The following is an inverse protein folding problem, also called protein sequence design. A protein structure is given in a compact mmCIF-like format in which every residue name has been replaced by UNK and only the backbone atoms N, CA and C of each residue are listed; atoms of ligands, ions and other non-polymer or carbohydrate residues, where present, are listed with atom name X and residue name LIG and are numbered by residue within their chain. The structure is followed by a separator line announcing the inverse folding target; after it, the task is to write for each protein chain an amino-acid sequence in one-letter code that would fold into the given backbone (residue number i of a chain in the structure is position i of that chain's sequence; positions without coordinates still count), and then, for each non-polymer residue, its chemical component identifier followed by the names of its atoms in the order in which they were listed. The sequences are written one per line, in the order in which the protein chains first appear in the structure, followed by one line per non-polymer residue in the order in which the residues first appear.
data_IF_715036083402
#
_entry.id   IF_715036083402
#
_cell.length_a   1.000
_cell.length_b   1.000
_cell.length_c   1.000
_cell.angle_alpha   90.00
_cell.angle_beta   90.00
_cell.angle_gamma   90.00
#
_symmetry.space_group_name_H-M   'P 1'
#
loop_
_entity.id
_entity.type
_entity.pdbx_description
1 polymer ?
#
# COMPACT_ATOMS: atom_id res chain seq x y z
N UNK A 1 -20.95 -30.37 4.62
CA UNK A 1 -19.86 -30.42 3.69
C UNK A 1 -18.57 -30.70 5.60
N UNK A 2 -17.74 -31.42 5.10
CA UNK A 2 -16.67 -31.75 6.03
C UNK A 2 -15.56 -30.27 6.33
N UNK A 3 -15.32 -30.09 7.38
CA UNK A 3 -14.36 -28.99 7.50
C UNK A 3 -13.13 -29.46 6.87
N UNK A 4 -12.20 -28.84 6.12
CA UNK A 4 -11.12 -29.54 5.49
C UNK A 4 -9.92 -29.63 6.79
N UNK A 5 -9.59 -30.63 6.84
CA UNK A 5 -8.40 -31.02 7.65
C UNK A 5 -7.14 -29.99 7.68
N UNK A 6 -7.09 -28.96 8.42
CA UNK A 6 -6.11 -27.84 8.35
C UNK A 6 -4.50 -28.13 8.38
N UNK A 7 -4.35 -29.47 8.80
CA UNK A 7 -2.79 -29.56 8.59
C UNK A 7 -2.34 -30.12 6.96
N UNK A 8 -1.48 -29.08 5.95
CA UNK A 8 -1.29 -28.81 5.33
C UNK A 8 -1.77 -28.72 3.74
N UNK A 9 -3.31 -28.09 4.01
CA UNK A 9 -4.03 -27.98 2.83
C UNK A 9 -3.25 -26.97 2.12
N UNK A 10 -2.93 -27.16 0.53
CA UNK A 10 -2.22 -26.74 -0.47
C UNK A 10 -3.37 -25.65 -0.98
N UNK A 11 -3.74 -24.70 -1.17
CA UNK A 11 -5.06 -23.93 -1.59
C UNK A 11 -4.02 -23.11 -2.60
N UNK A 12 -4.93 -21.95 -3.58
CA UNK A 12 -4.69 -20.92 -4.45
C UNK A 12 -5.65 -19.71 -4.26
N UNK A 13 -5.30 -18.28 -4.52
CA UNK A 13 -6.70 -17.63 -4.53
C UNK A 13 -6.13 -17.22 -5.86
N UNK A 14 -8.03 -17.74 -6.45
CA UNK A 14 -7.63 -17.25 -8.02
C UNK A 14 -8.15 -16.05 -8.63
N UNK A 15 -8.30 -15.17 -7.74
CA UNK A 15 -8.34 -13.93 -8.16
C UNK A 15 -7.54 -12.55 -7.77
N UNK A 16 -6.31 -12.85 -7.25
CA UNK A 16 -5.84 -11.64 -7.10
C UNK A 16 -4.58 -11.08 -7.95
N UNK A 17 -4.81 -9.74 -6.96
CA UNK A 17 -3.86 -8.98 -8.59
C UNK A 17 -2.54 -9.52 -8.51
N UNK A 18 -1.99 -9.20 -9.87
CA UNK A 18 -0.73 -9.69 -10.15
C UNK A 18 0.26 -8.01 -9.64
N UNK A 19 0.07 -7.09 -9.08
CA UNK A 19 0.62 -6.23 -8.44
C UNK A 19 1.07 -6.62 -7.47
N UNK A 20 0.72 -7.66 -6.65
CA UNK A 20 1.19 -7.75 -5.22
C UNK A 20 2.24 -9.16 -5.80
N UNK A 21 2.49 -9.38 -6.78
CA UNK A 21 3.73 -10.55 -7.16
C UNK A 21 4.77 -10.02 -6.78
N UNK A 22 6.13 -11.02 -6.46
CA UNK A 22 7.53 -10.60 -5.85
C UNK A 22 7.58 -9.36 -4.80
N UNK A 23 6.35 -8.81 -4.15
CA UNK A 23 6.56 -8.18 -2.76
C UNK A 23 6.06 -8.36 -1.45
N UNK A 24 6.76 -7.69 -0.67
CA UNK A 24 5.91 -8.01 0.68
C UNK A 24 5.65 -6.88 1.08
N UNK A 25 4.38 -6.74 2.08
CA UNK A 25 3.48 -5.86 2.48
C UNK A 25 4.29 -6.12 4.06
N UNK A 26 4.75 -4.71 4.60
CA UNK A 26 5.40 -4.27 5.67
C UNK A 26 4.49 -2.90 6.54
N UNK A 27 4.27 -3.61 8.19
CA UNK A 27 4.10 -2.33 8.94
C UNK A 27 5.11 -2.28 9.55
N UNK A 28 5.59 -1.03 9.71
CA UNK A 28 6.56 -1.00 10.92
C UNK A 28 6.48 -0.26 11.85
N UNK A 29 6.72 -0.58 13.30
CA UNK A 29 5.51 0.25 14.14
C UNK A 29 6.69 1.01 15.11
N UNK A 30 6.65 2.15 15.59
CA UNK A 30 7.23 2.32 17.07
C UNK A 30 6.29 2.35 18.05
N UNK A 31 6.48 1.83 18.91
CA UNK A 31 5.97 1.61 20.21
C UNK A 31 6.64 2.37 21.58
N UNK A 32 5.99 3.31 22.29
CA UNK A 32 6.57 3.87 23.06
C UNK A 32 6.84 3.62 24.56
N UNK A 33 7.28 2.24 24.53
CA UNK A 33 7.57 1.52 25.70
C UNK A 33 8.32 0.05 25.46
N UNK A 34 9.16 -0.77 25.76
CA UNK A 34 9.85 -1.76 26.18
C UNK A 34 9.03 -3.04 26.16
N UNK A 35 8.89 -3.84 25.11
CA UNK A 35 7.90 -5.04 24.96
C UNK A 35 8.69 -6.47 25.76
N UNK A 36 7.98 -7.22 26.62
CA UNK A 36 8.81 -8.40 26.54
C UNK A 36 8.22 -9.84 25.33
N UNK A 37 9.97 -9.64 24.57
CA UNK A 37 9.93 -10.37 23.27
C UNK A 37 9.10 -11.73 23.81
N UNK A 38 9.52 -12.67 24.48
CA UNK A 38 8.75 -13.32 25.31
C UNK A 38 7.74 -13.48 24.85
N UNK A 39 7.02 -12.74 25.95
CA UNK A 39 5.37 -12.40 25.27
C UNK A 39 4.78 -12.32 24.10
N UNK A 40 5.67 -11.42 23.07
CA UNK A 40 5.57 -10.93 21.30
C UNK A 40 5.19 -12.43 20.87
N UNK A 41 6.77 -13.50 21.52
CA UNK A 41 6.44 -14.09 20.82
C UNK A 41 5.68 -15.79 21.11
N UNK A 42 5.41 -15.33 22.09
CA UNK A 42 4.15 -16.72 22.45
C UNK A 42 2.28 -16.29 21.85
N UNK A 43 2.48 -15.06 22.09
CA UNK A 43 0.92 -14.39 21.42
C UNK A 43 1.35 -14.75 19.66
N UNK A 44 2.50 -14.75 19.09
CA UNK A 44 2.79 -14.67 17.56
C UNK A 44 2.34 -15.79 17.64
N UNK A 45 2.66 -17.35 18.09
CA UNK A 45 2.73 -18.40 18.27
C UNK A 45 0.89 -19.07 18.31
N UNK A 46 0.32 -18.14 19.29
CA UNK A 46 -1.21 -18.17 19.48
C UNK A 46 -1.44 -17.76 18.21
N UNK A 47 -0.97 -17.10 17.64
CA UNK A 47 -1.91 -16.33 16.42
C UNK A 47 -1.93 -17.18 15.17
N UNK A 48 -0.64 -17.59 14.95
CA UNK A 48 -0.31 -18.44 14.10
C UNK A 48 -1.48 -19.79 13.79
N UNK A 49 -1.17 -20.15 15.30
CA UNK A 49 -2.45 -21.25 15.46
C UNK A 49 -3.27 -21.06 15.21
N UNK A 50 -3.89 -19.99 15.18
CA UNK A 50 -5.82 -19.67 15.17
C UNK A 50 -5.38 -19.13 13.88
N UNK A 51 -4.50 -18.74 12.92
CA UNK A 51 -4.78 -18.21 11.38
C UNK A 51 -3.28 -19.05 11.20
N UNK A 52 -3.73 -20.14 10.41
CA UNK A 52 -2.65 -20.89 10.09
C UNK A 52 -1.91 -20.70 8.73
N UNK A 53 -2.46 -20.07 8.34
CA UNK A 53 -1.89 -19.10 6.70
C UNK A 53 -0.84 -18.51 6.85
N UNK A 54 -0.43 -18.11 8.22
CA UNK A 54 0.32 -17.13 8.42
C UNK A 54 1.71 -17.82 8.79
N UNK A 55 1.72 -19.11 9.60
CA UNK A 55 2.62 -19.99 9.41
C UNK A 55 2.91 -21.28 8.44
N UNK A 56 2.31 -20.98 7.07
CA UNK A 56 2.51 -21.53 5.85
C UNK A 56 3.52 -21.11 4.94
N UNK A 57 3.58 -21.26 4.02
CA UNK A 57 4.56 -20.80 2.74
C UNK A 57 4.47 -20.20 1.60
N UNK A 58 4.79 -19.81 0.63
CA UNK A 58 4.54 -19.42 -0.59
C UNK A 58 5.29 -20.37 -1.83
N UNK A 59 4.83 -20.69 -2.30
CA UNK A 59 4.91 -22.22 -3.51
C UNK A 59 4.79 -21.39 -4.81
N UNK A 60 5.84 -20.80 -5.30
CA UNK A 60 5.94 -19.92 -6.37
C UNK A 60 6.19 -20.62 -7.63
N UNK A 61 6.16 -22.38 -7.74
CA UNK A 61 5.98 -22.90 -9.22
C UNK A 61 4.63 -23.41 -9.97
N UNK A 62 4.08 -23.00 -9.09
CA UNK A 62 1.98 -22.81 -9.68
C UNK A 62 2.15 -21.45 -10.07
N UNK A 63 1.16 -21.37 -11.00
CA UNK A 63 0.53 -20.32 -11.45
C UNK A 63 -1.21 -20.60 -11.44
N UNK A 64 -1.89 -19.39 -10.59
CA UNK A 64 -1.37 -18.40 -9.27
C UNK A 64 -0.50 -19.36 -8.60
N UNK A 65 0.21 -18.53 -7.67
CA UNK A 65 1.31 -19.07 -7.01
C UNK A 65 0.70 -19.62 -5.20
N UNK A 66 0.61 -20.63 -5.21
CA UNK A 66 0.04 -21.63 -4.32
C UNK A 66 0.57 -21.31 -2.98
N UNK A 67 -0.43 -21.83 -1.45
CA UNK A 67 0.21 -21.65 -0.18
C UNK A 67 -0.35 -22.72 0.87
N UNK A 68 0.56 -22.97 1.77
CA UNK A 68 0.53 -23.58 2.91
C UNK A 68 -0.49 -22.79 4.18
N UNK A 69 -0.74 -23.90 4.71
CA UNK A 69 -1.67 -23.68 5.85
C UNK A 69 0.01 -24.24 6.60
N UNK A 70 0.46 -23.84 7.94
CA UNK A 70 1.36 -24.34 8.43
C UNK A 70 1.48 -24.26 10.27
N UNK A 71 2.73 -24.14 10.67
CA UNK A 71 2.53 -23.76 12.19
C UNK A 71 3.76 -22.96 12.54
N UNK A 72 4.39 -22.42 11.46
CA UNK A 72 6.05 -21.69 11.21
C UNK A 72 6.16 -20.61 11.71
N UNK A 73 6.95 -20.34 12.68
CA UNK A 73 7.15 -19.18 13.32
C UNK A 73 7.99 -18.39 13.71
N UNK A 74 8.13 -17.48 12.24
CA UNK A 74 9.17 -16.67 11.77
C UNK A 74 9.29 -15.22 12.57
N UNK A 75 10.27 -15.21 14.01
CA UNK A 75 10.20 -14.56 14.79
C UNK A 75 11.84 -14.21 14.50
N UNK A 76 12.05 -12.69 14.76
CA UNK A 76 13.81 -12.76 15.43
C UNK A 76 13.19 -11.34 16.16
N UNK A 77 14.27 -11.15 17.40
CA UNK A 77 14.81 -10.26 18.32
C UNK A 77 15.70 -10.28 18.36
N UNK A 78 16.10 -8.53 18.95
CA UNK A 78 17.52 -8.07 19.04
C UNK A 78 17.11 -7.10 20.06
N UNK A 79 18.17 -6.68 20.95
CA UNK A 79 18.10 -6.29 22.34
C UNK A 79 19.47 -5.14 22.15
N UNK A 80 19.34 -3.92 21.67
CA UNK A 80 19.83 -2.91 21.02
C UNK A 80 20.11 -1.97 22.56
N UNK A 81 21.10 -1.53 23.33
CA UNK A 81 21.45 -0.50 24.38
C UNK A 81 21.53 0.87 23.65
N UNK A 82 20.62 0.92 23.50
CA UNK A 82 20.80 3.03 22.74
C UNK A 82 19.19 3.17 23.04
N UNK A 83 18.83 4.20 23.48
CA UNK A 83 17.80 4.99 23.59
C UNK A 83 17.26 4.98 21.93
N UNK A 84 15.43 5.18 21.37
CA UNK A 84 14.91 6.09 20.31
C UNK A 84 15.47 6.61 19.72
N UNK A 85 16.11 7.86 19.86
CA UNK A 85 16.67 8.89 19.87
C UNK A 85 17.82 9.05 18.81
N UNK A 86 18.55 7.91 20.07
CA UNK A 86 19.93 7.81 19.35
C UNK A 86 20.02 6.87 18.02
N UNK A 87 18.77 5.50 18.04
CA UNK A 87 18.91 4.43 17.39
C UNK A 87 18.30 5.00 16.10
N UNK A 88 17.41 5.79 16.57
CA UNK A 88 16.25 5.92 15.10
C UNK A 88 15.70 7.52 15.41
N UNK A 89 16.61 8.60 14.84
CA UNK A 89 16.15 9.51 15.23
C UNK A 89 15.12 10.26 14.12
N UNK A 90 13.91 9.85 13.86
CA UNK A 90 12.85 10.55 13.61
C UNK A 90 12.11 12.04 14.03
N UNK A 91 12.80 13.17 13.72
CA UNK A 91 11.86 14.12 14.15
C UNK A 91 11.08 14.83 13.04
N UNK A 92 9.74 15.58 13.24
CA UNK A 92 9.06 16.13 12.77
C UNK A 92 8.55 17.34 13.89
N UNK A 93 8.49 18.38 13.14
CA UNK A 93 7.97 19.59 13.73
C UNK A 93 6.79 19.46 13.86
N UNK A 94 5.77 19.26 15.18
CA UNK A 94 4.29 18.95 15.25
C UNK A 94 3.39 20.63 14.91
N UNK A 95 3.94 21.37 15.29
CA UNK A 95 3.97 22.92 14.93
C UNK A 95 3.76 23.53 13.23
N UNK A 96 4.00 22.27 12.49
CA UNK A 96 4.07 23.26 10.97
C UNK A 96 2.80 22.99 10.26
N UNK A 97 2.51 24.65 9.78
CA UNK A 97 1.26 24.87 9.27
C UNK A 97 0.84 23.87 7.75
N UNK A 98 2.14 23.61 7.46
CA UNK A 98 1.75 22.63 6.03
C UNK A 98 3.21 21.45 5.60
N UNK A 99 3.04 20.65 4.63
CA UNK A 99 3.69 19.53 4.46
C UNK A 99 5.50 19.75 4.68
N UNK A 100 6.03 19.04 5.54
CA UNK A 100 7.16 18.79 5.41
C UNK A 100 8.06 17.51 5.84
N UNK A 101 8.87 17.64 4.87
CA UNK A 101 10.23 16.64 5.23
C UNK A 101 10.47 16.40 5.97
N UNK A 102 10.42 15.36 6.42
CA UNK A 102 10.92 14.30 7.77
C UNK A 102 12.27 14.47 8.19
N UNK A 103 13.26 14.74 9.18
CA UNK A 103 14.38 14.46 9.62
C UNK A 103 14.44 13.08 10.01
N UNK A 104 15.14 12.07 8.90
CA UNK A 104 15.29 10.73 9.28
C UNK A 104 16.86 10.44 8.98
N UNK A 105 17.17 9.98 9.21
CA UNK A 105 18.40 8.55 8.58
C UNK A 105 17.87 8.31 7.10
N UNK A 106 18.91 7.91 5.99
CA UNK A 106 18.53 7.57 4.90
C UNK A 106 17.62 6.40 5.22
N UNK A 107 16.46 6.14 3.93
CA UNK A 107 15.27 5.26 4.43
C UNK A 107 15.79 3.83 4.03
N UNK A 108 17.09 3.51 3.63
CA UNK A 108 17.36 2.30 3.96
C UNK A 108 17.95 1.83 5.10
N UNK A 109 18.70 2.74 5.64
CA UNK A 109 19.08 2.48 7.07
C UNK A 109 18.36 2.36 8.37
N UNK A 110 17.07 3.33 8.04
CA UNK A 110 15.62 3.02 8.32
C UNK A 110 14.87 1.25 8.28
N UNK A 111 14.80 1.23 7.14
CA UNK A 111 14.40 -0.36 6.76
C UNK A 111 15.17 -1.12 7.48
N UNK A 112 16.43 -1.28 7.13
CA UNK A 112 17.78 -2.03 8.49
C UNK A 112 17.25 -2.81 9.53
N UNK A 113 16.76 -0.95 10.14
CA UNK A 113 16.34 -1.05 11.42
C UNK A 113 14.95 -2.25 11.85
N UNK A 114 14.01 -2.28 10.65
CA UNK A 114 12.57 -2.69 10.81
C UNK A 114 13.25 -4.05 10.46
N UNK A 115 13.50 -4.65 9.01
CA UNK A 115 14.18 -5.53 8.00
C UNK A 115 15.07 -6.12 8.45
N UNK A 116 15.46 -7.01 8.84
CA UNK A 116 16.64 -7.33 9.61
C UNK A 116 16.12 -9.08 9.78
N UNK A 117 17.42 -10.30 9.36
CA UNK A 117 17.17 -11.63 9.45
C UNK A 117 16.30 -12.39 8.35
N UNK A 118 16.30 -11.56 7.20
CA UNK A 118 15.21 -12.19 6.47
C UNK A 118 15.96 -13.01 5.10
N UNK A 119 15.53 -13.92 5.16
CA UNK A 119 16.72 -15.09 4.23
C UNK A 119 15.93 -14.55 2.81
N UNK A 120 17.19 -14.39 1.68
CA UNK A 120 16.76 -13.89 0.14
C UNK A 120 15.95 -14.72 -0.48
N UNK A 121 15.73 -16.08 0.02
CA UNK A 121 14.46 -16.64 -0.35
C UNK A 121 13.49 -17.29 0.37
N UNK A 122 12.83 -16.30 0.27
CA UNK A 122 11.36 -15.91 0.88
C UNK A 122 10.37 -17.24 0.88
N UNK A 123 10.30 -18.21 1.83
CA UNK A 123 9.46 -19.35 1.61
C UNK A 123 8.02 -18.89 2.56
N UNK A 124 8.36 -18.49 3.96
CA UNK A 124 7.60 -18.10 5.00
C UNK A 124 6.17 -16.93 4.56
N UNK A 125 5.07 -17.14 4.35
CA UNK A 125 4.41 -16.10 4.18
C UNK A 125 3.90 -14.92 5.14
N UNK A 126 4.35 -15.08 6.28
CA UNK A 126 4.16 -14.19 7.50
C UNK A 126 5.54 -13.90 8.31
N UNK A 127 6.04 -13.12 8.78
CA UNK A 127 6.96 -12.99 9.64
C UNK A 127 6.78 -11.52 11.09
N UNK A 128 7.41 -11.62 12.03
CA UNK A 128 8.22 -10.43 12.93
C UNK A 128 9.12 -10.06 13.23
N UNK A 129 9.31 -9.15 13.33
CA UNK A 129 10.80 -8.64 13.64
C UNK A 129 10.74 -7.55 14.86
N UNK A 130 11.51 -7.77 15.85
CA UNK A 130 11.45 -6.82 17.23
C UNK A 130 12.65 -6.59 17.43
N UNK A 131 12.78 -4.95 17.41
CA UNK A 131 14.26 -4.16 18.08
C UNK A 131 13.87 -3.66 19.34
N UNK A 132 14.48 -4.12 20.74
CA UNK A 132 14.16 -3.43 21.39
C UNK A 132 15.48 -2.77 22.43
N UNK A 133 15.00 -1.32 22.29
CA UNK A 133 15.20 -0.85 23.06
C UNK A 133 15.44 -0.16 24.47
N UNK A 134 16.23 0.69 24.72
CA UNK A 134 15.92 1.28 25.94
C UNK A 134 14.56 1.54 26.82
N UNK A 135 14.02 2.16 25.78
CA UNK A 135 12.53 3.18 25.88
C UNK A 135 11.51 2.84 25.37
N UNK A 136 11.90 2.51 23.75
CA UNK A 136 10.92 2.12 22.95
C UNK A 136 11.27 0.46 22.34
N UNK A 137 10.45 0.21 21.39
CA UNK A 137 10.09 -1.24 20.87
C UNK A 137 9.70 -1.31 19.28
N UNK A 138 11.03 -1.23 18.13
CA UNK A 138 10.39 -1.32 17.25
C UNK A 138 9.80 -2.79 16.23
N UNK A 139 8.75 -2.72 15.88
CA UNK A 139 8.14 -3.80 15.88
C UNK A 139 7.74 -3.86 14.07
N UNK A 140 7.85 -5.27 13.16
CA UNK A 140 7.93 -5.25 11.87
C UNK A 140 7.13 -6.28 11.72
N UNK A 141 5.95 -5.96 10.75
CA UNK A 141 5.43 -7.10 10.47
C UNK A 141 5.40 -7.36 9.19
N UNK A 142 5.95 -8.52 8.33
CA UNK A 142 6.03 -8.92 7.02
C UNK A 142 5.16 -9.66 6.64
N UNK A 143 4.46 -9.41 5.21
CA UNK A 143 3.61 -10.81 5.03
C UNK A 143 3.49 -10.59 3.44
N UNK A 144 3.87 -11.74 2.45
CA UNK A 144 3.56 -12.05 1.16
C UNK A 144 2.68 -10.89 0.58
N UNK A 145 2.80 -10.29 -0.32
CA UNK A 145 1.79 -9.40 -0.94
C UNK A 145 0.55 -9.87 -1.50
N UNK A 146 1.31 -11.10 -2.27
CA UNK A 146 0.45 -12.14 -3.23
C UNK A 146 -1.12 -12.73 -2.20
N UNK A 147 -0.74 -12.88 -0.55
CA UNK A 147 -1.82 -13.20 -0.25
C UNK A 147 -2.65 -11.98 0.42
N UNK A 148 -1.71 -10.81 0.71
CA UNK A 148 -2.21 -9.97 1.87
C UNK A 148 -1.98 -8.66 1.13
N UNK A 149 -3.10 -7.71 1.19
CA UNK A 149 -2.94 -6.42 1.25
C UNK A 149 -2.52 -5.36 1.93
N UNK A 150 -2.71 -4.16 1.92
CA UNK A 150 -2.81 -3.18 3.41
C UNK A 150 -3.39 -3.24 4.68
N UNK A 151 -4.65 -3.78 4.07
CA UNK A 151 -6.06 -3.76 4.62
C UNK A 151 -5.59 -5.34 5.91
N UNK A 152 -5.46 -6.25 4.92
CA UNK A 152 -5.09 -7.33 5.60
C UNK A 152 -4.06 -7.58 6.69
N UNK A 153 -2.57 -6.80 6.27
CA UNK A 153 -1.80 -6.57 7.13
C UNK A 153 -2.31 -5.61 8.45
N UNK A 154 -3.32 -4.76 8.45
CA UNK A 154 -3.92 -4.23 9.65
C UNK A 154 -4.80 -5.02 10.53
N UNK A 155 -5.58 -5.80 9.62
CA UNK A 155 -6.24 -7.04 10.44
C UNK A 155 -5.51 -8.01 11.58
N UNK A 156 -4.12 -8.40 10.49
CA UNK A 156 -3.49 -9.57 11.88
C UNK A 156 -2.30 -8.44 12.60
N UNK A 157 -2.35 -7.34 12.24
CA UNK A 157 -1.81 -6.75 13.87
C UNK A 157 -2.62 -6.48 14.58
N UNK A 158 -3.89 -6.21 14.20
CA UNK A 158 -5.16 -5.63 15.17
C UNK A 158 -5.19 -6.70 15.90
N UNK A 159 -5.32 -8.02 14.95
CA UNK A 159 -5.73 -9.81 16.11
C UNK A 159 -4.72 -10.00 16.73
N UNK A 160 -3.19 -9.42 16.50
CA UNK A 160 -2.14 -9.69 17.65
C UNK A 160 -2.35 -8.85 18.68
N UNK A 161 -2.70 -7.80 18.68
CA UNK A 161 -2.79 -6.92 19.67
C UNK A 161 -4.35 -7.33 20.33
N UNK A 162 -4.91 -7.25 19.91
CA UNK A 162 -6.59 -8.50 20.46
C UNK A 162 -5.94 -9.22 21.44
N UNK A 163 -5.17 -10.44 20.86
CA UNK A 163 -4.44 -11.54 21.28
C UNK A 163 -3.73 -11.24 22.84
N UNK A 164 -2.90 -9.86 22.97
CA UNK A 164 -2.04 -9.39 23.53
C UNK A 164 -3.02 -8.71 25.29
N UNK A 165 -4.44 -8.67 24.26
CA UNK A 165 -5.07 -7.77 25.18
C UNK A 165 -6.03 -9.20 26.11
N UNK A 166 -5.70 -10.13 25.38
CA UNK A 166 -6.44 -11.80 25.70
C UNK A 166 -8.09 -11.70 25.52
N UNK A 167 -8.41 -10.80 24.19
CA UNK A 167 -9.32 -10.53 23.52
C UNK A 167 -9.47 -11.86 22.53
N UNK A 168 -10.87 -12.44 22.41
CA UNK A 168 -11.25 -13.59 20.76
C UNK A 168 -10.52 -13.07 19.97
N UNK A 169 -10.39 -13.24 18.52
CA UNK A 169 -10.02 -12.79 17.48
C UNK A 169 -10.97 -13.78 16.45
N UNK A 170 -11.27 -13.61 15.25
CA UNK A 170 -12.02 -14.15 14.67
C UNK A 170 -11.46 -15.63 14.22
N UNK A 171 -11.99 -16.97 13.63
CA UNK A 171 -11.65 -17.81 13.10
C UNK A 171 -10.80 -17.69 11.84
N UNK A 172 -10.00 -18.33 11.44
CA UNK A 172 -9.49 -18.66 10.20
C UNK A 172 -10.60 -19.59 9.22
N UNK A 173 -10.61 -18.56 8.00
CA UNK A 173 -11.30 -19.54 6.71
C UNK A 173 -10.59 -19.36 5.93
N UNK A 174 -10.39 -20.18 4.50
CA UNK A 174 -10.19 -20.25 3.50
C UNK A 174 -10.67 -19.07 2.91
N UNK A 175 -10.45 -18.01 1.93
CA UNK A 175 -11.17 -17.40 1.18
C UNK A 175 -11.30 -18.13 0.01
N UNK A 176 -12.94 -17.50 -0.33
CA UNK A 176 -13.64 -18.29 -1.15
C UNK A 176 -13.06 -18.98 -2.38
N UNK A 177 -12.50 -17.76 -3.05
CA UNK A 177 -11.76 -18.49 -4.40
C UNK A 177 -10.67 -19.07 -4.37
N UNK A 178 -10.09 -19.30 -3.17
CA UNK A 178 -9.47 -20.72 -2.60
C UNK A 178 -10.37 -21.86 -3.12
N UNK A 179 -11.67 -22.42 -2.94
CA UNK A 179 -12.69 -23.20 -3.50
C UNK A 179 -13.23 -22.26 -4.62
N UNK A 180 -14.33 -23.22 -4.92
CA UNK A 180 -15.07 -23.12 -6.50
C UNK A 180 -16.00 -21.62 -6.57
N UNK A 181 -16.09 -21.00 -5.69
CA UNK A 181 -16.55 -19.78 -5.75
C UNK A 181 -15.76 -18.72 -6.16
N UNK A 182 -16.19 -17.92 -7.07
CA UNK A 182 -15.56 -16.82 -7.68
C UNK A 182 -16.18 -15.62 -6.96
N UNK A 183 -14.67 -14.21 -6.62
CA UNK A 183 -15.30 -13.46 -5.83
C UNK A 183 -16.04 -12.22 -6.82
N UNK A 184 -16.36 -12.37 -8.09
CA UNK A 184 -17.22 -11.86 -9.05
C UNK A 184 -18.73 -12.19 -8.58
N UNK A 185 -18.76 -13.49 -8.17
CA UNK A 185 -20.67 -13.64 -7.86
C UNK A 185 -20.78 -13.31 -6.37
N UNK A 186 -20.04 -13.01 -5.64
CA UNK A 186 -20.26 -12.53 -4.27
C UNK A 186 -20.36 -10.89 -3.97
N UNK A 187 -20.89 -10.37 -4.53
CA UNK A 187 -21.31 -9.22 -5.19
C UNK A 187 -22.44 -8.87 -3.82
N UNK A 188 -22.25 -7.78 -2.89
CA UNK A 188 -23.37 -7.79 -2.01
C UNK A 188 -24.85 -7.36 -2.74
N UNK A 189 -24.34 -6.37 -4.02
CA UNK A 189 -25.52 -5.59 -4.72
C UNK A 189 -25.40 -6.55 -5.90
N UNK A 190 -26.04 -6.40 -6.36
CA UNK A 190 -26.60 -7.02 -8.16
C UNK A 190 -27.17 -6.74 -8.67
N UNK A 191 -26.15 -5.34 -9.23
CA UNK A 191 -27.22 -4.72 -10.28
C UNK A 191 -27.05 -5.24 -11.55
N UNK A 192 -28.26 -5.07 -12.02
CA UNK A 192 -28.65 -5.35 -13.68
C UNK A 192 -28.15 -4.33 -14.71
N UNK A 193 -26.96 -4.25 -14.62
CA UNK A 193 -25.44 -3.97 -15.16
C UNK A 193 -26.05 -4.47 -16.60
N UNK A 194 -25.76 -3.75 -18.07
CA UNK A 194 -26.14 -4.15 -19.20
C UNK A 194 -25.09 -4.84 -19.77
N UNK A 195 -25.54 -5.54 -20.98
CA UNK A 195 -24.21 -6.48 -21.56
C UNK A 195 -23.20 -5.39 -22.01
N UNK A 196 -23.80 -4.07 -22.67
CA UNK A 196 -23.17 -2.84 -23.11
C UNK A 196 -22.04 -2.49 -22.14
N UNK A 197 -22.20 -2.24 -21.08
CA UNK A 197 -22.03 -1.71 -19.63
C UNK A 197 -20.97 -2.27 -19.34
N UNK A 198 -21.33 -3.89 -18.84
CA UNK A 198 -20.47 -5.01 -18.89
C UNK A 198 -18.93 -5.17 -19.22
N UNK A 199 -19.31 -4.96 -20.71
CA UNK A 199 -18.15 -5.14 -22.20
C UNK A 199 -17.57 -4.30 -21.76
N UNK A 200 -17.87 -2.60 -21.35
CA UNK A 200 -16.95 -1.34 -21.33
C UNK A 200 -16.16 -1.13 -20.00
N UNK A 201 -17.13 -1.81 -19.05
CA UNK A 201 -15.96 -1.86 -17.80
C UNK A 201 -14.70 -3.26 -17.58
N UNK A 202 -15.07 -4.03 -18.41
CA UNK A 202 -13.95 -5.16 -18.48
C UNK A 202 -12.81 -5.07 -19.40
N UNK A 203 -13.31 -4.78 -20.24
CA UNK A 203 -12.15 -3.49 -21.29
C UNK A 203 -11.48 -2.37 -20.38
N UNK A 204 -12.29 -1.28 -19.90
CA UNK A 204 -11.55 -0.46 -18.77
C UNK A 204 -10.20 -1.45 -18.30
N UNK A 205 -10.71 -2.41 -17.69
CA UNK A 205 -9.71 -2.61 -16.60
C UNK A 205 -8.70 -3.66 -17.84
N UNK A 206 -9.01 -3.93 -18.72
CA UNK A 206 -8.22 -4.87 -19.62
C UNK A 206 -7.31 -4.07 -19.59
N UNK A 207 -7.38 -2.85 -20.43
CA UNK A 207 -6.51 -1.57 -21.00
C UNK A 207 -5.29 -1.55 -19.96
N UNK A 208 -5.76 -2.08 -18.71
CA UNK A 208 -4.59 -1.60 -17.63
C UNK A 208 -3.02 -2.49 -17.71
N UNK A 209 -3.53 -3.62 -18.16
CA UNK A 209 -2.80 -4.55 -18.28
C UNK A 209 -2.49 -5.78 -20.05
N UNK A 210 -0.96 -5.74 -19.60
CA UNK A 210 -0.34 -6.73 -20.74
C UNK A 210 -0.29 -7.83 -20.67
N UNK A 211 -0.51 -8.83 -21.56
CA UNK A 211 -0.47 -10.18 -21.18
C UNK A 211 0.79 -10.94 -22.32
N UNK A 212 1.23 -11.58 -22.03
CA UNK A 212 2.26 -12.68 -22.67
C UNK A 212 4.06 -12.38 -22.54
N UNK A 213 4.84 -13.46 -22.96
CA UNK A 213 6.19 -13.10 -22.70
C UNK A 213 6.73 -12.14 -23.53
N UNK A 214 6.30 -11.37 -24.54
CA UNK A 214 7.36 -10.77 -25.57
C UNK A 214 6.64 -9.56 -24.29
N UNK A 215 5.84 -8.95 -24.25
CA UNK A 215 5.07 -7.99 -23.46
C UNK A 215 6.02 -7.90 -22.24
N UNK A 216 6.16 -9.19 -21.59
CA UNK A 216 7.03 -9.10 -20.04
C UNK A 216 8.23 -8.89 -20.33
N UNK A 217 9.05 -9.47 -21.33
CA UNK A 217 10.17 -8.86 -21.82
C UNK A 217 10.72 -7.68 -22.36
N UNK A 218 9.57 -7.14 -23.03
CA UNK A 218 9.85 -5.85 -23.41
C UNK A 218 9.79 -4.43 -22.34
N UNK A 219 8.90 -5.06 -21.42
CA UNK A 219 8.66 -4.22 -19.56
C UNK A 219 10.09 -4.54 -19.08
N UNK A 220 10.41 -5.27 -18.89
CA UNK A 220 11.85 -6.02 -18.41
C UNK A 220 12.86 -5.01 -19.15
N UNK A 221 13.26 -5.10 -20.16
CA UNK A 221 13.75 -4.26 -21.16
C UNK A 221 13.78 -2.88 -21.08
N UNK A 222 12.80 -2.48 -20.67
CA UNK A 222 12.57 -0.85 -20.35
C UNK A 222 12.78 -0.42 -19.30
N UNK A 223 12.92 -1.43 -17.89
CA UNK A 223 13.50 -1.18 -16.74
C UNK A 223 14.79 -1.50 -16.84
N UNK A 224 15.03 -2.27 -17.14
CA UNK A 224 16.99 -2.31 -17.69
C UNK A 224 17.32 -1.14 -18.22
N UNK A 225 16.72 -0.92 -19.41
CA UNK A 225 17.39 0.56 -19.73
C UNK A 225 17.37 1.96 -18.98
N UNK A 226 15.79 2.20 -18.30
CA UNK A 226 15.95 3.04 -17.09
C UNK A 226 16.88 3.17 -16.10
N UNK A 227 17.42 1.64 -15.44
CA UNK A 227 18.64 2.10 -14.80
C UNK A 227 19.29 1.94 -14.82
N UNK A 228 20.10 1.36 -16.34
CA UNK A 228 21.11 2.14 -17.17
C UNK A 228 21.49 3.63 -17.10
N UNK A 229 19.98 4.36 -17.97
CA UNK A 229 20.04 5.69 -17.89
C UNK A 229 19.77 6.44 -16.74
N UNK A 230 19.84 5.90 -15.30
CA UNK A 230 20.19 6.35 -13.85
C UNK A 230 21.98 6.53 -13.68
N UNK A 231 21.93 4.71 -14.10
CA UNK A 231 23.57 4.66 -13.76
C UNK A 231 24.27 5.44 -14.57
N UNK A 232 23.96 5.86 -15.52
CA UNK A 232 25.06 6.89 -16.07
C UNK A 232 24.50 8.31 -16.43
N UNK A 233 23.66 8.64 -15.63
CA UNK A 233 23.10 10.05 -15.07
C UNK A 233 22.55 10.96 -16.18
N UNK A 234 21.58 9.64 -17.02
CA UNK A 234 20.43 10.33 -17.86
C UNK A 234 19.49 10.42 -17.53
N UNK A 235 19.05 10.26 -16.18
CA UNK A 235 17.82 10.27 -15.26
C UNK A 235 18.17 10.53 -14.17
N UNK A 236 17.68 11.26 -13.14
CA UNK A 236 18.23 11.71 -12.09
C UNK A 236 17.38 9.69 -11.01
N UNK A 237 18.49 9.38 -10.36
CA UNK A 237 17.64 8.47 -9.11
C UNK A 237 16.66 8.85 -8.35
N UNK A 238 15.54 7.86 -8.03
CA UNK A 238 14.57 8.10 -7.39
C UNK A 238 14.73 7.98 -5.97
N UNK A 239 14.92 9.10 -4.77
CA UNK A 239 15.19 8.72 -3.64
C UNK A 239 13.76 8.66 -2.80
N UNK A 240 13.96 7.91 -1.47
CA UNK A 240 12.80 7.78 -0.84
C UNK A 240 12.96 8.55 0.59
N UNK A 241 11.75 9.83 1.29
CA UNK A 241 11.94 10.50 2.12
C UNK A 241 10.29 10.13 2.99
N UNK A 242 10.43 10.84 4.42
CA UNK A 242 9.19 10.83 4.93
C UNK A 242 8.95 11.89 5.00
N UNK A 243 7.58 12.22 5.48
CA UNK A 243 6.78 13.61 4.59
C UNK A 243 5.50 13.67 6.07
N UNK A 244 5.65 14.38 6.88
CA UNK A 244 4.70 15.27 7.58
C UNK A 244 3.65 15.93 7.05
N UNK A 245 2.34 15.49 6.93
CA UNK A 245 1.18 16.52 6.76
C UNK A 245 0.53 16.35 7.33
N UNK A 246 -0.28 17.96 8.41
CA UNK A 246 -0.93 18.70 9.06
C UNK A 246 -2.07 18.30 8.49
N UNK A 247 -2.96 17.69 9.26
CA UNK A 247 -4.72 17.31 8.97
C UNK A 247 -5.60 18.44 8.10
N UNK A 248 -5.01 19.90 9.21
CA UNK A 248 -5.64 21.05 8.80
C UNK A 248 -5.83 21.60 7.56
N UNK A 249 -4.14 21.93 7.22
CA UNK A 249 -4.08 21.67 5.98
C UNK A 249 -4.27 20.98 4.40
N UNK A 250 -4.63 19.58 4.73
CA UNK A 250 -5.53 19.12 3.81
C UNK A 250 -6.93 19.57 3.48
N UNK A 251 -7.64 19.71 4.87
CA UNK A 251 -8.82 20.02 5.38
C UNK A 251 -9.06 21.41 3.83
N UNK A 252 -7.64 22.34 4.58
CA UNK A 252 -7.71 23.93 4.08
C UNK A 252 -7.94 23.44 1.96
N UNK A 253 -6.35 22.51 1.94
CA UNK A 253 -6.16 22.32 0.44
C UNK A 253 -7.84 21.55 -0.29
N UNK A 254 -8.29 20.91 0.61
CA UNK A 254 -9.56 20.12 0.01
C UNK A 254 -10.61 21.20 -0.06
N UNK A 255 -10.88 22.25 0.56
CA UNK A 255 -12.13 23.40 0.63
C UNK A 255 -11.54 24.41 -0.26
N UNK A 256 -10.19 24.29 -0.57
CA UNK A 256 -10.11 25.31 -2.03
C UNK A 256 -10.11 24.89 -3.36
N UNK A 257 -10.01 23.36 -3.08
CA UNK A 257 -9.74 22.81 -4.28
C UNK A 257 -11.92 22.79 -4.76
N UNK A 258 -12.27 22.15 -3.78
CA UNK A 258 -13.93 22.16 -3.73
C UNK A 258 -14.33 23.50 -4.45
N UNK A 259 -14.00 24.43 -3.98
CA UNK A 259 -14.61 26.15 -4.37
C UNK A 259 -14.05 25.99 -5.79
N UNK A 260 -13.16 25.69 -6.26
CA UNK A 260 -12.64 26.08 -7.33
C UNK A 260 -13.68 25.08 -8.75
N UNK A 261 -14.03 23.98 -7.97
CA UNK A 261 -15.00 23.21 -8.75
C UNK A 261 -16.93 23.16 -8.68
N UNK A 262 -17.14 24.41 -7.94
CA UNK A 262 -18.77 24.53 -7.51
C UNK A 262 -19.43 24.76 -8.87
N UNK A 263 -18.69 25.27 -9.68
CA UNK A 263 -19.52 25.56 -11.43
C UNK A 263 -19.09 24.34 -12.79
N UNK A 264 -18.47 23.23 -11.60
CA UNK A 264 -17.90 22.05 -12.78
C UNK A 264 -19.32 21.10 -12.58
N UNK A 265 -19.19 20.77 -13.73
CA UNK A 265 -20.48 19.30 -14.02
C UNK A 265 -19.20 18.34 -14.40
N UNK A 266 -19.69 17.31 -13.89
CA UNK A 266 -20.89 16.79 -13.02
C UNK A 266 -20.36 17.12 -11.71
N UNK A 267 -21.00 17.41 -10.50
CA UNK A 267 -21.00 17.90 -9.23
C UNK A 267 -20.23 16.93 -8.60
N UNK A 268 -19.33 17.01 -8.07
CA UNK A 268 -18.80 15.57 -7.15
C UNK A 268 -18.26 16.57 -5.75
N UNK A 269 -17.75 15.36 -5.21
CA UNK A 269 -17.46 15.57 -3.56
C UNK A 269 -15.92 15.33 -3.71
N UNK A 270 -15.20 16.36 -3.27
CA UNK A 270 -13.67 15.66 -3.20
C UNK A 270 -13.58 15.09 -2.26
N UNK A 271 -12.78 14.06 -1.83
CA UNK A 271 -12.01 13.21 -0.45
C UNK A 271 -11.07 14.06 0.00
N UNK A 272 -10.45 13.45 1.03
CA UNK A 272 -8.90 14.13 1.60
C UNK A 272 -7.81 12.93 0.69
N UNK A 273 -7.87 11.90 0.47
CA UNK A 273 -7.27 11.03 -0.61
C UNK A 273 -7.07 11.76 -1.69
N UNK A 274 -8.16 12.24 -2.58
CA UNK A 274 -7.94 13.03 -3.68
C UNK A 274 -6.77 14.09 -4.05
N UNK A 275 -7.11 14.86 -2.85
CA UNK A 275 -6.18 15.60 -2.82
C UNK A 275 -4.45 15.79 -2.37
N UNK A 276 -4.98 14.91 -1.59
CA UNK A 276 -3.13 13.99 -1.34
C UNK A 276 -2.30 13.55 -2.52
N UNK A 277 -2.78 12.90 -3.43
CA UNK A 277 -2.70 12.08 -4.55
C UNK A 277 -2.22 13.18 -5.35
N UNK A 278 -3.27 14.26 -6.04
CA UNK A 278 -3.57 15.12 -6.98
C UNK A 278 -2.14 16.09 -5.97
N UNK A 279 -2.16 16.14 -4.72
CA UNK A 279 -0.69 17.54 -4.54
C UNK A 279 0.56 16.47 -4.57
N UNK A 280 0.52 15.28 -4.54
CA UNK A 280 1.36 14.12 -4.64
C UNK A 280 2.46 14.22 -5.68
N UNK A 281 1.37 14.11 -6.74
CA UNK A 281 1.63 13.89 -8.63
C UNK A 281 2.30 15.57 -9.07
N UNK A 282 1.54 16.95 -8.25
CA UNK A 282 2.25 18.06 -8.66
C UNK A 282 3.23 17.83 -8.07
N UNK A 283 3.74 17.83 -7.28
CA UNK A 283 5.32 17.74 -6.09
C UNK A 283 6.58 17.21 -6.72
N UNK A 284 5.90 16.20 -7.55
CA UNK A 284 6.98 15.11 -8.17
C UNK A 284 6.99 15.67 -10.07
N UNK A 285 5.72 16.01 -10.79
CA UNK A 285 6.03 16.22 -11.73
C UNK A 285 6.38 17.90 -12.12
N UNK A 286 6.00 18.89 -11.23
CA UNK A 286 5.88 19.96 -11.37
C UNK A 286 7.61 20.67 -11.47
N UNK A 287 8.72 20.06 -10.72
CA UNK A 287 10.13 20.72 -10.82
C UNK A 287 10.76 20.30 -12.16
N UNK A 288 10.08 19.08 -12.57
CA UNK A 288 10.63 18.52 -13.72
C UNK A 288 10.85 19.68 -14.96
N UNK A 289 11.73 19.53 -16.11
CA UNK A 289 11.86 20.41 -17.04
C UNK A 289 11.14 20.18 -17.61
N UNK A 290 10.56 21.69 -18.64
CA UNK A 290 8.84 21.37 -19.53
C UNK A 290 9.54 20.63 -20.54
N UNK A 291 9.57 18.94 -20.70
CA UNK A 291 9.71 18.71 -22.35
C UNK A 291 8.77 18.98 -23.66
N UNK A 292 9.53 19.10 -24.74
CA UNK A 292 8.85 19.71 -26.01
C UNK A 292 7.40 18.61 -26.39
N UNK A 293 7.29 17.24 -25.54
CA UNK A 293 6.41 17.06 -26.06
C UNK A 293 5.11 16.70 -24.36
N UNK A 294 4.09 16.58 -24.60
CA UNK A 294 3.23 15.72 -23.76
C UNK A 294 3.58 14.72 -23.15
N UNK A 295 4.35 14.19 -22.43
CA UNK A 295 4.82 12.83 -22.03
C UNK A 295 3.27 12.38 -21.28
N UNK A 296 3.42 11.01 -21.50
CA UNK A 296 2.44 10.79 -21.04
C UNK A 296 2.58 9.92 -19.83
N UNK A 297 1.99 10.46 -18.65
CA UNK A 297 1.75 9.84 -17.05
C UNK A 297 0.58 8.96 -16.86
N UNK A 298 0.59 7.22 -16.40
CA UNK A 298 -0.18 7.09 -15.96
C UNK A 298 -0.26 7.07 -14.24
N UNK A 299 -1.11 7.39 -13.44
CA UNK A 299 -1.22 7.14 -11.93
C UNK A 299 -2.36 5.98 -11.76
N UNK A 300 -1.76 5.67 -10.75
CA UNK A 300 -2.40 4.35 -10.33
C UNK A 300 -2.15 4.49 -8.96
N UNK A 301 -3.89 4.40 -8.35
CA UNK A 301 -4.43 4.11 -7.09
C UNK A 301 -5.02 3.01 -6.65
N UNK A 302 -5.11 2.55 -5.58
CA UNK A 302 -5.45 1.20 -5.00
C UNK A 302 -6.52 1.41 -4.63
N UNK A 303 -7.75 0.44 -5.11
CA UNK A 303 -9.38 0.50 -4.38
C UNK A 303 -9.11 -1.31 -3.93
N UNK A 304 -9.38 -1.13 -2.26
CA UNK A 304 -10.36 -1.85 -1.54
C UNK A 304 -11.68 -2.45 -2.10
N UNK A 305 -11.54 -3.65 -2.33
CA UNK A 305 -12.95 -3.97 -3.19
C UNK A 305 -13.68 -5.06 -2.22
N UNK A 306 -13.45 -4.95 -0.91
CA UNK A 306 -14.00 -5.66 0.44
C UNK A 306 -15.14 -5.19 0.60
N UNK A 307 -15.37 -4.06 0.85
CA UNK A 307 -16.83 -3.58 0.40
C UNK A 307 -18.13 -3.45 -0.38
N UNK A 308 -17.37 -4.07 -1.46
CA UNK A 308 -18.41 -4.42 -2.29
C UNK A 308 -18.78 -6.12 -2.44
N UNK A 309 -18.12 -6.41 -1.86
CA UNK A 309 -18.31 -8.34 -1.51
C UNK A 309 -18.81 -8.19 -0.50
N UNK A 310 -19.56 -9.69 -0.08
CA UNK A 310 -19.92 -10.19 0.68
C UNK A 310 -19.18 -10.72 2.02
N UNK A 311 -19.30 -10.07 3.16
CA UNK A 311 -18.22 -10.38 3.85
C UNK A 311 -18.00 -11.62 4.55
N UNK A 312 -17.14 -12.24 5.45
CA UNK A 312 -17.01 -13.66 5.52
C UNK A 312 -17.73 -13.77 6.43
N UNK A 313 -18.52 -15.10 7.03
CA UNK A 313 -19.34 -15.67 7.93
C UNK A 313 -18.82 -14.78 9.07
N UNK A 314 -20.22 -14.47 9.73
CA UNK A 314 -19.83 -13.90 11.23
C UNK A 314 -18.81 -14.93 11.97
N UNK A 315 -17.99 -14.46 12.89
CA UNK A 315 -16.76 -14.84 13.67
C UNK A 315 -15.78 -15.55 13.09
N UNK A 316 -15.68 -15.54 11.44
CA UNK A 316 -14.29 -15.61 10.61
C UNK A 316 -13.74 -14.82 9.87
N UNK A 317 -12.58 -15.12 9.32
CA UNK A 317 -12.08 -13.85 8.64
C UNK A 317 -11.09 -14.39 7.90
N UNK A 318 -10.45 -14.13 6.52
CA UNK A 318 -9.91 -14.62 5.48
C UNK A 318 -8.80 -13.56 5.04
N UNK A 319 -7.61 -13.90 4.78
CA UNK A 319 -6.53 -13.23 4.26
C UNK A 319 -6.08 -13.15 3.02
N UNK A 320 -6.80 -12.37 2.08
CA UNK A 320 -6.23 -12.34 0.49
C UNK A 320 -6.63 -10.68 -0.17
N UNK A 321 -5.68 -10.69 -0.63
CA UNK A 321 -4.96 -9.34 -1.22
C UNK A 321 -6.44 -9.19 -2.43
N UNK A 322 -7.33 -8.48 -1.69
CA UNK A 322 -8.57 -8.03 -2.20
C UNK A 322 -8.34 -6.49 -2.54
N UNK A 323 -7.56 -5.96 -3.66
CA UNK A 323 -7.16 -5.14 -4.31
C UNK A 323 -7.02 -4.91 -6.14
N UNK A 324 -7.82 -3.48 -6.33
CA UNK A 324 -7.85 -3.48 -7.97
C UNK A 324 -7.04 -1.92 -7.81
N UNK A 325 -5.76 -2.05 -9.45
CA UNK A 325 -5.69 -0.97 -9.97
C UNK A 325 -6.45 0.36 -10.38
N UNK A 326 -6.67 1.30 -9.82
CA UNK A 326 -7.46 2.46 -10.94
C UNK A 326 -6.94 3.25 -11.76
N UNK A 327 -6.62 3.71 -12.80
CA UNK A 327 -5.90 4.10 -13.39
C UNK A 327 -6.12 5.43 -13.85
N UNK A 328 -5.87 6.20 -13.83
CA UNK A 328 -6.51 7.72 -13.95
C UNK A 328 -4.76 7.94 -15.42
N UNK A 329 -5.55 8.89 -16.29
CA UNK A 329 -4.33 8.91 -17.19
C UNK A 329 -4.18 10.32 -17.31
N UNK A 330 -2.76 11.11 -17.18
CA UNK A 330 -2.38 11.64 -17.40
C UNK A 330 -1.28 12.55 -18.89
N UNK A 331 -0.88 13.69 -18.56
CA UNK A 331 0.98 14.08 -19.17
C UNK A 331 1.63 14.47 -18.28
N UNK A 332 2.54 14.80 -18.19
CA UNK A 332 3.44 15.52 -17.79
C UNK A 332 3.00 16.64 -17.74
N UNK A 333 2.73 17.37 -18.60
CA UNK A 333 2.33 18.99 -18.75
C UNK A 333 1.22 19.16 -18.16
N UNK A 334 0.14 18.41 -17.92
CA UNK A 334 -1.55 18.45 -17.53
C UNK A 334 -1.25 18.34 -15.80
N UNK A 335 0.12 17.44 -15.44
CA UNK A 335 0.28 17.48 -13.90
C UNK A 335 0.93 18.91 -13.41
N UNK A 336 1.59 19.43 -14.35
CA UNK A 336 2.63 21.20 -13.91
C UNK A 336 1.91 22.21 -14.11
N UNK A 337 0.41 22.25 -15.54
CA UNK A 337 -0.31 23.18 -15.64
C UNK A 337 -1.44 23.02 -14.81
N UNK A 338 -2.16 22.21 -14.80
CA UNK A 338 -3.47 22.14 -13.87
C UNK A 338 -3.76 22.10 -12.91
N UNK A 339 -4.73 22.97 -12.05
CA UNK A 339 -4.43 23.06 -10.46
C UNK A 339 -4.55 21.91 -9.78
N UNK A 340 -4.47 21.67 -8.36
CA UNK A 340 -4.40 20.69 -7.95
C UNK A 340 -6.12 20.35 -7.70
N UNK A 341 -6.77 21.06 -7.91
CA UNK A 341 -8.53 21.10 -7.86
C UNK A 341 -8.68 19.79 -9.03
N UNK A 342 -8.09 20.60 -10.26
CA UNK A 342 -8.65 19.80 -11.55
C UNK A 342 -8.17 18.42 -11.50
N UNK A 343 -6.78 18.29 -11.44
CA UNK A 343 -6.30 16.75 -10.76
C UNK A 343 -7.14 16.08 -10.41
N UNK A 344 -7.39 16.59 -8.82
CA UNK A 344 -8.22 15.96 -7.97
C UNK A 344 -9.53 15.50 -7.96
N UNK A 345 -10.12 16.19 -9.20
CA UNK A 345 -11.14 16.22 -9.91
C UNK A 345 -11.14 14.87 -10.98
N UNK A 346 -9.95 14.90 -11.71
CA UNK A 346 -10.10 13.82 -12.38
C UNK A 346 -10.07 12.36 -12.12
N UNK A 347 -8.69 12.24 -10.77
CA UNK A 347 -8.61 11.39 -9.96
C UNK A 347 -10.12 11.30 -9.32
N UNK A 348 -10.96 11.59 -8.58
CA UNK A 348 -12.11 11.70 -8.31
C UNK A 348 -13.38 10.96 -9.34
N UNK A 349 -13.51 11.29 -10.54
CA UNK A 349 -13.96 10.91 -11.06
C UNK A 349 -14.12 9.64 -11.89
N UNK A 350 -12.05 9.15 -11.70
CA UNK A 350 -11.63 7.93 -12.14
C UNK A 350 -12.40 6.82 -11.31
N UNK A 351 -11.95 7.38 -9.91
CA UNK A 351 -12.18 6.28 -8.80
C UNK A 351 -13.71 6.24 -8.73
N UNK A 352 -14.68 6.94 -9.11
CA UNK A 352 -16.10 6.43 -8.65
C UNK A 352 -16.54 5.85 -10.20
N UNK A 353 -16.10 6.12 -11.21
CA UNK A 353 -16.31 4.93 -12.81
C UNK A 353 -15.79 3.78 -11.67
N UNK A 354 -14.27 3.70 -11.60
CA UNK A 354 -13.35 2.18 -11.13
C UNK A 354 -14.42 1.32 -9.84
N UNK A 355 -15.25 2.22 -8.88
CA UNK A 355 -15.89 1.63 -7.55
C UNK A 355 -17.25 1.60 -7.66
N UNK A 356 -17.53 1.28 -9.11
CA UNK A 356 -19.00 1.38 -9.54
C UNK A 356 -19.25 -0.62 -9.41
N UNK A 357 -20.35 -0.71 -8.76
CA UNK A 357 -20.29 -2.07 -8.47
C UNK A 357 -20.30 -3.04 -9.68
N UNK A 358 -20.78 -2.45 -11.09
CA UNK A 358 -20.39 -3.09 -11.88
C UNK A 358 -19.00 -3.20 -12.85
N UNK A 359 -18.70 -2.03 -12.46
CA UNK A 359 -16.87 -1.97 -12.70
C UNK A 359 -16.15 -3.20 -11.44
N UNK A 360 -16.18 -3.27 -10.04
CA UNK A 360 -15.72 -3.56 -9.55
C UNK A 360 -16.02 -5.52 -9.80
N UNK A 361 -17.19 -5.84 -10.41
CA UNK A 361 -17.55 -7.36 -10.58
C UNK A 361 -17.13 -7.52 -11.68
N UNK A 362 -16.53 -6.34 -12.73
CA UNK A 362 -16.08 -6.85 -14.38
C UNK A 362 -14.32 -6.76 -13.52
N UNK A 363 -13.75 -6.22 -12.72
CA UNK A 363 -12.55 -6.24 -12.19
C UNK A 363 -11.92 -7.41 -11.87
N UNK A 364 -13.14 -8.17 -11.31
CA UNK A 364 -12.88 -9.29 -10.35
C UNK A 364 -13.15 -10.41 -11.63
N UNK A 365 -14.31 -10.48 -12.38
CA UNK A 365 -14.30 -11.29 -13.58
C UNK A 365 -12.67 -11.13 -14.31
N UNK A 366 -12.03 -10.28 -14.71
CA UNK A 366 -10.96 -10.15 -15.51
C UNK A 366 -9.97 -10.89 -14.69
N UNK A 367 -9.36 -10.84 -13.59
CA UNK A 367 -8.63 -11.68 -12.77
C UNK A 367 -8.86 -13.13 -12.74
N UNK A 368 -10.07 -13.17 -12.93
CA UNK A 368 -10.66 -14.71 -12.80
C UNK A 368 -10.51 -15.20 -14.15
N UNK A 369 -10.63 -14.65 -15.24
CA UNK A 369 -10.38 -14.86 -16.31
C UNK A 369 -9.04 -15.11 -16.86
N UNK A 370 -7.74 -14.32 -15.92
CA UNK A 370 -6.90 -14.55 -16.36
C UNK A 370 -6.07 -15.14 -14.75
N UNK A 371 -5.86 -15.83 -14.65
CA UNK A 371 -5.70 -16.63 -13.25
C UNK A 371 -4.15 -17.31 -13.76
N UNK A 372 -4.13 -17.92 -15.00
CA UNK A 372 -2.93 -18.84 -15.69
C UNK A 372 -2.25 -17.57 -16.34
N UNK A 373 -2.92 -16.41 -16.79
CA UNK A 373 -1.61 -15.25 -17.68
C UNK A 373 -0.42 -14.75 -16.33
N UNK A 374 0.40 -14.46 -17.19
CA UNK A 374 1.46 -13.61 -16.43
C UNK A 374 0.90 -12.28 -17.22
N UNK A 375 0.30 -11.12 -16.52
CA UNK A 375 -0.05 -9.90 -16.52
C UNK A 375 1.32 -9.07 -16.04
N UNK A 376 1.44 -7.93 -16.93
CA UNK A 376 2.05 -6.53 -16.62
C UNK A 376 1.49 -5.27 -16.66
N UNK A 377 1.68 -4.40 -15.79
CA UNK A 377 0.97 -3.21 -16.36
C UNK A 377 1.57 -2.65 -17.40
N UNK A 378 0.65 -2.19 -18.59
CA UNK A 378 -0.04 -1.98 -19.97
C UNK A 378 0.54 -0.29 -19.69
N UNK A 379 2.05 0.27 -19.33
CA UNK A 379 2.76 1.33 -19.19
C UNK A 379 2.60 2.62 -20.24
N UNK A 380 1.84 3.49 -20.50
CA UNK A 380 1.56 4.38 -21.74
C UNK A 380 3.55 5.21 -21.48
N UNK A 381 3.75 5.68 -20.16
CA UNK A 381 5.17 6.30 -20.36
C UNK A 381 6.16 5.50 -20.19
N UNK A 382 7.30 6.29 -20.49
CA UNK A 382 8.78 5.88 -20.73
C UNK A 382 9.92 6.61 -19.76
N UNK A 383 10.51 5.31 -19.40
CA UNK A 383 11.54 5.91 -18.02
C UNK A 383 10.96 6.28 -16.89
N UNK A 384 11.60 6.28 -15.50
CA UNK A 384 11.42 6.75 -14.15
C UNK A 384 10.32 7.52 -13.95
N UNK A 385 9.60 8.03 -14.57
CA UNK A 385 8.68 9.10 -14.48
C UNK A 385 7.22 8.49 -14.93
N UNK A 386 7.54 7.59 -15.60
CA UNK A 386 5.99 7.24 -16.41
C UNK A 386 4.90 6.89 -16.37
N UNK A 387 5.05 6.68 -14.86
CA UNK A 387 3.84 6.66 -13.95
C UNK A 387 4.46 6.81 -12.58
N UNK A 388 2.84 6.65 -11.40
CA UNK A 388 3.60 6.97 -10.23
C UNK A 388 1.95 6.46 -9.71
N UNK A 389 2.38 5.94 -8.50
CA UNK A 389 1.79 5.01 -7.54
C UNK A 389 1.27 5.85 -6.39
N UNK A 390 -0.24 6.06 -5.66
CA UNK A 390 -0.66 6.09 -4.48
C UNK A 390 -1.32 5.30 -3.43
N UNK A 391 -0.86 5.05 -2.85
CA UNK A 391 -1.22 3.87 -1.81
C UNK A 391 -2.26 4.15 -0.33
N UNK A 392 -3.15 4.44 -0.68
CA UNK A 392 -3.90 5.31 0.75
C UNK A 392 -4.28 3.72 1.70
N UNK A 393 -2.95 4.00 2.66
CA UNK A 393 -3.90 2.94 4.21
C UNK A 393 -4.10 4.27 5.21
N UNK A 394 -5.19 5.39 4.61
CA UNK A 394 -5.31 5.99 5.95
C UNK A 394 -6.51 5.64 6.59
N UNK A 395 -7.27 4.11 6.46
CA UNK A 395 -8.14 3.83 7.17
C UNK A 395 -7.54 2.64 8.22
N UNK A 396 -6.60 2.59 8.08
CA UNK A 396 -6.10 1.22 8.82
C UNK A 396 -4.86 2.34 10.01
N UNK A 397 -5.74 2.23 11.29
CA UNK A 397 -5.75 2.87 12.67
C UNK A 397 -4.49 1.99 13.13
N UNK A 398 -3.65 2.27 13.07
CA UNK A 398 -2.16 1.23 13.28
C UNK A 398 -1.79 2.12 14.90
N UNK A 399 -1.81 3.60 15.16
CA UNK A 399 -1.54 3.95 16.49
C UNK A 399 -2.82 4.39 17.37
N UNK A 400 -3.90 3.87 17.00
CA UNK A 400 -4.79 3.22 18.06
C UNK A 400 -4.35 1.79 18.61
N UNK A 401 -3.46 0.85 17.95
CA UNK A 401 -3.44 -0.14 18.67
C UNK A 401 -2.54 -0.21 20.00
N UNK A 402 -3.02 -1.27 20.65
CA UNK A 402 -2.56 -1.20 22.13
C UNK A 402 -1.69 -2.54 22.34
N UNK A 403 -0.31 -2.18 22.51
CA UNK A 403 0.73 -3.05 23.30
C UNK A 403 1.00 -3.48 24.77
N UNK A 404 -0.11 -2.98 25.24
CA UNK A 404 0.56 -3.21 26.64
C UNK A 404 0.38 -4.21 27.58
N UNK A 405 -0.36 -4.66 26.99
CA UNK A 405 -0.36 -6.40 27.17
C UNK A 405 1.05 -7.35 26.90
N UNK A 406 1.95 -6.43 26.22
CA UNK A 406 3.24 -7.37 26.52
C UNK A 406 4.34 -6.36 27.29
N UNK A 407 3.81 -4.97 27.78
CA UNK A 407 4.47 -4.45 28.46
C UNK A 407 5.67 -4.36 29.63
N UNK A 408 7.05 -4.69 29.68
CA UNK A 408 7.69 -5.09 30.90
C UNK A 408 7.51 -4.37 32.15
N UNK A 409 7.04 -3.16 32.16
CA UNK A 409 6.71 -2.57 33.21
C UNK A 409 5.24 -2.45 33.57
N UNK A 410 4.24 -3.02 32.51
CA UNK A 410 2.14 -2.58 32.68
C UNK A 410 1.96 -1.43 32.02
N UNK A 411 3.40 -0.43 31.67
CA UNK A 411 3.03 0.79 31.61
C UNK A 411 2.07 0.60 29.88
N UNK A 412 1.65 1.83 29.89
CA UNK A 412 0.81 1.92 28.64
C UNK A 412 1.81 1.93 27.15
N UNK A 413 1.56 1.46 26.62
CA UNK A 413 2.68 0.83 24.79
C UNK A 413 1.52 1.33 23.48
N UNK A 414 2.25 2.49 23.07
CA UNK A 414 1.34 3.10 21.97
C UNK A 414 2.13 3.38 20.83
N UNK A 415 1.34 3.17 19.69
CA UNK A 415 2.28 3.25 18.72
C UNK A 415 2.02 4.71 18.46
N UNK A 416 3.60 5.53 18.60
CA UNK A 416 3.84 6.47 18.42
C UNK A 416 4.34 6.80 16.51
N UNK A 417 4.41 6.26 15.85
CA UNK A 417 5.21 6.64 14.45
C UNK A 417 5.08 4.92 13.48
N UNK A 418 4.49 5.24 12.51
CA UNK A 418 4.21 3.68 11.52
C UNK A 418 5.12 4.23 10.22
N UNK A 419 5.73 2.98 9.54
CA UNK A 419 6.57 3.05 8.83
C UNK A 419 5.72 1.58 8.13
N UNK A 420 5.37 2.15 6.88
CA UNK A 420 4.82 1.23 6.03
C UNK A 420 5.47 1.47 4.45
N UNK A 421 5.27 0.52 4.20
CA UNK A 421 6.71 -0.33 2.91
C UNK A 421 5.59 -1.51 2.18
N UNK A 422 6.27 -0.75 1.16
CA UNK A 422 5.83 -2.37 -0.13
C UNK A 422 7.05 -2.64 -0.38
N UNK A 423 7.89 -3.59 -0.46
CA UNK A 423 9.13 -3.83 -0.99
C UNK A 423 9.19 -5.22 -1.49
N UNK A 424 9.30 -4.62 -2.92
CA UNK A 424 9.74 -5.67 -4.48
C UNK A 424 11.52 -6.19 -3.44
N UNK A 425 10.92 -7.70 -4.32
CA UNK A 425 12.37 -8.57 -4.25
C UNK A 425 13.96 -8.13 -4.48
N UNK A 426 13.43 -7.31 -5.46
CA UNK A 426 14.49 -6.45 -6.38
C UNK A 426 15.58 -5.29 -5.70
N UNK A 427 14.42 -4.28 -4.75
CA UNK A 427 14.87 -3.34 -4.26
C UNK A 427 14.93 -1.97 -5.31
N UNK A 428 14.35 -2.54 -6.18
CA UNK A 428 14.24 -1.39 -7.34
C UNK A 428 13.49 0.21 -7.23
N UNK A 429 13.58 1.29 -7.13
CA UNK A 429 12.64 2.79 -7.37
C UNK A 429 12.79 3.29 -8.68
N UNK A 430 11.47 1.97 -9.16
CA UNK A 430 11.59 2.63 -10.80
C UNK A 430 10.47 3.58 -11.41
N UNK A 431 9.58 4.23 -10.16
CA UNK A 431 8.60 5.36 -10.07
C UNK A 431 8.25 5.93 -9.09
N UNK A 432 7.69 7.09 -9.16
CA UNK A 432 7.12 7.68 -8.00
C UNK A 432 6.59 6.82 -7.28
N UNK A 433 6.47 6.58 -6.22
CA UNK A 433 5.76 6.05 -5.03
C UNK A 433 5.10 6.35 -4.07
N UNK A 434 3.99 6.90 -3.46
CA UNK A 434 3.59 7.32 -1.99
C UNK A 434 2.93 6.08 -1.09
N UNK A 435 2.81 6.05 0.06
CA UNK A 435 2.49 5.15 0.96
C UNK A 435 1.89 6.22 1.84
N UNK A 436 0.99 6.40 2.35
CA UNK A 436 0.20 7.58 2.96
C UNK A 436 -0.29 6.62 4.42
N UNK A 437 -0.21 7.09 5.81
CA UNK A 437 -0.66 6.59 6.97
C UNK A 437 -1.13 7.84 7.35
N UNK A 438 -1.86 7.23 8.40
CA UNK A 438 -2.45 8.36 9.60
C UNK A 438 -1.62 8.57 10.89
N UNK A 439 -0.84 9.75 11.36
CA UNK A 439 -0.41 9.83 12.67
C UNK A 439 -0.62 9.68 13.69
N UNK A 440 -2.09 9.04 13.56
CA UNK A 440 -2.73 9.23 15.00
C UNK A 440 -3.33 10.68 16.02
N UNK A 441 -2.43 11.76 15.44
CA UNK A 441 -2.97 12.89 15.58
C UNK A 441 -4.08 14.11 14.72
N UNK A 442 -4.11 13.43 13.81
CA UNK A 442 -5.49 13.90 12.88
C UNK A 442 -4.53 14.53 11.43
N UNK A 443 -3.09 14.11 11.28
CA UNK A 443 -2.40 14.75 10.41
C UNK A 443 -1.97 12.66 9.58
N UNK A 444 -0.90 12.85 8.73
CA UNK A 444 -0.55 12.61 8.28
C UNK A 444 1.11 11.86 8.17
N UNK A 445 1.48 10.61 8.01
CA UNK A 445 2.80 10.55 7.58
C UNK A 445 2.80 9.67 6.12
N UNK A 446 3.49 10.27 5.15
CA UNK A 446 3.97 9.49 3.70
C UNK A 446 4.99 9.10 3.70
N UNK A 447 5.76 8.19 3.20
CA UNK A 447 6.92 7.53 2.86
C UNK A 447 6.47 7.55 1.09
N UNK A 448 6.94 8.32 0.70
CA UNK A 448 7.10 9.14 -1.06
C UNK A 448 8.61 8.66 -1.54
N UNK A 449 8.46 8.87 -2.47
CA UNK A 449 9.52 8.82 -3.43
C UNK A 449 9.41 9.88 -4.26
N UNK A 450 10.55 10.41 -4.66
CA UNK A 450 10.46 11.89 -5.76
C UNK A 450 12.29 11.21 -6.19
N UNK A 451 12.51 12.54 -7.32
CA UNK A 451 14.12 12.71 -7.52
C UNK A 451 14.87 13.67 -6.67
N UNK A 452 15.79 13.90 -7.17
CA UNK A 452 16.67 15.03 -6.18
C UNK A 452 16.08 16.19 -6.64
N UNK A 453 15.98 16.63 -7.47
CA UNK A 453 15.06 17.82 -7.95
C UNK A 453 13.81 18.35 -7.53
N UNK A 454 13.43 16.88 -6.93
CA UNK A 454 11.55 17.20 -6.74
C UNK A 454 11.98 17.52 -5.25
N UNK A 455 12.97 17.02 -4.38
CA UNK A 455 12.98 16.89 -3.09
C UNK A 455 13.51 18.62 -2.48
N UNK A 456 14.31 19.30 -3.60
CA UNK A 456 15.25 20.29 -3.09
C UNK A 456 13.76 21.48 -3.78
N UNK A 457 12.92 21.26 -4.52
CA UNK A 457 11.68 22.14 -4.80
C UNK A 457 10.58 21.53 -3.76
N UNK A 458 10.80 20.70 -2.98
CA UNK A 458 9.03 20.05 -2.49
C UNK A 458 8.78 21.35 -1.41
N UNK A 459 9.44 22.13 -0.92
CA UNK A 459 8.91 23.38 0.17
C UNK A 459 8.21 24.34 -1.09
N UNK A 460 8.67 24.49 -2.20
CA UNK A 460 7.93 25.29 -3.16
C UNK A 460 6.35 24.80 -3.69
N UNK A 461 6.31 23.66 -4.02
CA UNK A 461 5.27 22.20 -4.33
C UNK A 461 4.26 22.12 -3.05
N UNK A 462 4.51 23.26 -1.93
CA UNK A 462 3.60 23.03 -0.78
C UNK A 462 2.70 24.00 -0.23
N UNK A 463 3.66 25.62 -1.16
CA UNK A 463 2.70 26.77 -0.91
C UNK A 463 1.49 26.38 -1.53
N UNK A 464 0.11 26.95 -0.75
CA UNK A 464 -1.26 26.76 -1.31
C UNK A 464 -0.99 27.50 -2.69
N UNK A 465 -0.35 29.07 -2.49
CA UNK A 465 -0.58 29.96 -3.95
C UNK A 465 0.05 29.28 -4.93
N UNK A 466 0.85 28.36 -5.01
CA UNK A 466 1.37 27.72 -5.76
C UNK A 466 0.53 26.21 -6.37
N UNK A 467 -0.08 25.97 -5.75
CA UNK A 467 -1.37 25.32 -5.50
C UNK A 467 -2.19 25.43 -6.76
N UNK A 468 -2.54 26.68 -6.56
CA UNK A 468 -4.12 27.35 -7.30
C UNK A 468 -3.48 28.48 -7.84
N UNK A 469 -2.90 28.08 -9.13
CA UNK A 469 -2.30 29.56 -9.98
C UNK A 469 -3.15 30.26 -10.31
N UNK A 470 -3.35 31.34 -10.00
CA UNK A 470 -4.31 32.51 -10.55
C UNK A 470 -4.94 32.14 -12.39
N UNK A 471 -5.81 32.01 -12.47
CA UNK A 471 -6.71 32.13 -13.73
C UNK A 471 -6.25 32.98 -14.19
#
# INVERSE_FOLDING_TARGET
MDDPNPDSSKYTCNSVSCLGNYSTIYAGLIVDAVLDSAILRGKLTELIRLWPILGGDLIKDTKPWSFTCGSTVDYASRDIDQSLATYLPIHHDQNSHGPKIMQSPEISAVDEKFIFDVPPDLASNFRLRVTLLRDATLLCFGIAHHICDGNDCWEVVKAFCDLLSNKPIPSFALPPDAGDVRMSDLMKVKNECTETESNFHYQTHAQNYDSGIFKLAMTVWRVLLTLLAVKFGFLEELTTKFIYIPGTWVDELRIKAQGELEDCSPKIQLTRNDVIAAWYLKSVYSPQPTATSPDPVDYFGIINFRRFLEPPKAGTYYIRCSVGALRCKFSAQQLKEESVAEIARNIRLTTLQYTSTGSVQQSLRFSEDHTSKTLTLALRGTGNLGFAVVSHWTTFDYTGLDFSGASLNGQKALVIFVNSMIVNAWGLNIAPVAVVTKNGSGGYWIRATNTSTGWDRFSESNRLESLFPRS
#
